data_IF_551359020402
#
_entry.id   IF_551359020402
#
_cell.length_a   1.000
_cell.length_b   1.000
_cell.length_c   1.000
_cell.angle_alpha   90.00
_cell.angle_beta   90.00
_cell.angle_gamma   90.00
#
_symmetry.space_group_name_H-M   'P 1'
#
loop_
_entity.id
_entity.type
_entity.pdbx_description
1 polymer ?
#
# COMPACT_ATOMS: atom_id res chain seq x y z
N UNK A 1 10.39 -12.22 15.83
CA UNK A 1 9.68 -13.45 15.08
C UNK A 1 9.99 -13.89 14.28
N UNK A 2 9.57 -15.05 13.70
CA UNK A 2 9.91 -15.70 12.60
C UNK A 2 8.91 -16.80 12.27
N UNK A 3 8.15 -16.83 11.53
CA UNK A 3 7.05 -17.34 11.18
C UNK A 3 7.46 -17.84 9.20
N UNK A 4 7.56 -19.16 8.92
CA UNK A 4 8.01 -19.88 7.90
C UNK A 4 7.05 -20.50 7.29
N UNK A 5 6.48 -20.27 6.07
CA UNK A 5 5.47 -21.41 5.37
C UNK A 5 6.27 -21.89 3.80
N UNK A 6 4.97 -22.14 3.06
CA UNK A 6 6.02 -23.04 1.92
C UNK A 6 4.35 -23.75 0.85
N UNK A 7 4.28 -23.24 -0.40
CA UNK A 7 3.66 -23.00 -1.58
C UNK A 7 3.75 -22.86 -2.97
N UNK A 8 4.78 -23.93 -3.38
CA UNK A 8 5.51 -24.45 -4.73
C UNK A 8 4.13 -24.22 -6.18
N UNK A 9 4.86 -24.99 -7.41
CA UNK A 9 4.20 -25.56 -8.03
C UNK A 9 4.62 -27.17 -7.89
N UNK A 10 5.30 -27.80 -7.31
CA UNK A 10 4.80 -28.85 -6.36
C UNK A 10 4.22 -28.10 -4.99
N UNK A 11 3.72 -27.66 -5.17
CA UNK A 11 3.59 -27.21 -3.27
C UNK A 11 4.03 -26.45 -2.08
N UNK A 12 4.96 -26.27 -2.02
CA UNK A 12 6.54 -25.91 -1.18
C UNK A 12 7.53 -24.50 -1.10
N UNK A 13 6.63 -23.70 -2.11
CA UNK A 13 7.52 -22.15 -2.06
C UNK A 13 7.42 -21.04 -1.08
N UNK A 14 8.67 -20.54 -0.46
CA UNK A 14 8.77 -20.64 0.79
C UNK A 14 8.72 -19.13 1.19
N UNK A 15 8.00 -18.70 2.06
CA UNK A 15 7.61 -17.34 2.55
C UNK A 15 8.79 -17.31 4.17
N UNK A 16 9.28 -16.33 4.48
CA UNK A 16 10.15 -16.43 5.50
C UNK A 16 9.31 -15.01 6.17
N UNK A 17 8.53 -14.88 6.93
CA UNK A 17 8.19 -13.43 7.76
C UNK A 17 8.85 -13.45 8.59
N UNK A 18 9.69 -12.20 8.84
CA UNK A 18 10.76 -11.64 9.37
C UNK A 18 10.55 -10.17 10.28
N UNK A 19 10.97 -10.03 11.61
CA UNK A 19 10.57 -9.08 12.13
C UNK A 19 11.05 -8.77 13.33
N UNK A 20 10.45 -7.54 14.13
CA UNK A 20 10.05 -6.39 13.36
C UNK A 20 10.50 -5.73 12.52
N UNK A 21 9.80 -5.14 11.75
CA UNK A 21 10.82 -3.75 10.72
C UNK A 21 11.38 -2.78 11.61
N UNK A 22 12.37 -2.49 11.06
CA UNK A 22 13.54 -1.26 11.40
C UNK A 22 13.12 -0.08 10.60
N UNK A 23 13.96 0.81 11.24
CA UNK A 23 13.80 1.77 10.85
C UNK A 23 16.17 1.78 10.80
N UNK A 24 16.63 2.63 9.74
CA UNK A 24 18.24 2.48 9.51
C UNK A 24 18.52 2.84 10.97
N UNK A 25 18.13 3.37 12.22
CA UNK A 25 18.21 3.21 13.36
C UNK A 25 18.04 2.48 14.78
N UNK A 26 17.65 1.69 13.87
CA UNK A 26 17.20 0.23 14.59
C UNK A 26 15.94 0.59 15.47
N UNK A 27 15.16 1.80 15.56
CA UNK A 27 13.30 1.75 15.62
C UNK A 27 12.71 0.82 15.20
N UNK A 28 12.09 0.49 16.09
CA UNK A 28 10.21 -0.76 15.48
C UNK A 28 9.88 0.08 14.61
N UNK A 29 9.60 0.03 13.20
CA UNK A 29 8.55 1.12 12.86
C UNK A 29 7.04 0.14 13.39
N UNK A 30 6.01 0.89 14.04
CA UNK A 30 4.47 0.86 14.31
C UNK A 30 4.12 1.16 13.27
N UNK A 31 2.89 0.41 12.79
CA UNK A 31 1.48 0.73 12.07
C UNK A 31 0.79 0.31 13.08
N UNK A 32 -0.93 0.87 12.81
CA UNK A 32 -1.79 0.21 13.79
C UNK A 32 -2.16 -1.06 12.94
N UNK A 33 -3.21 -1.53 13.56
CA UNK A 33 -3.59 -2.61 13.04
C UNK A 33 -5.01 -2.84 11.94
N UNK A 34 -5.22 -1.75 11.16
CA UNK A 34 -5.90 -1.53 10.13
C UNK A 34 -5.09 -0.74 8.59
N UNK A 35 -3.68 -0.86 9.10
CA UNK A 35 -2.77 -0.73 8.43
C UNK A 35 -2.86 -1.07 7.10
N UNK A 36 -2.58 -0.84 5.96
CA UNK A 36 -2.85 -1.22 4.53
C UNK A 36 -1.05 -0.63 4.36
N UNK A 37 -0.42 -1.94 3.20
CA UNK A 37 0.99 -1.37 2.96
C UNK A 37 1.16 -2.32 1.67
N UNK A 38 1.89 -1.36 0.46
CA UNK A 38 1.97 -1.65 -0.66
C UNK A 38 3.61 -1.42 -1.17
N UNK A 39 4.72 -2.22 -2.10
CA UNK A 39 5.64 -1.82 -2.46
C UNK A 39 5.43 -1.05 -4.21
N UNK A 40 6.15 -0.11 -4.40
CA UNK A 40 6.36 0.31 -4.94
C UNK A 40 7.43 1.33 -5.23
N UNK A 41 8.08 1.45 -6.44
CA UNK A 41 9.52 2.16 -6.14
C UNK A 41 9.12 3.66 -6.92
N UNK A 42 9.31 4.62 -5.49
CA UNK A 42 9.23 5.88 -5.38
C UNK A 42 10.54 6.96 -6.19
N UNK A 43 11.52 6.33 -6.04
CA UNK A 43 12.75 6.75 -6.67
C UNK A 43 13.37 6.90 -7.88
N UNK A 44 12.34 5.79 -8.53
CA UNK A 44 13.56 4.99 -10.01
C UNK A 44 14.63 4.30 -10.20
N UNK A 45 14.67 3.94 -8.38
CA UNK A 45 16.09 3.37 -8.42
C UNK A 45 15.85 1.62 -8.92
N UNK A 46 14.54 1.21 -9.08
CA UNK A 46 14.12 -0.27 -9.47
C UNK A 46 14.18 -1.08 -8.11
N UNK A 47 14.20 -0.22 -7.05
CA UNK A 47 13.57 -1.17 -5.83
C UNK A 47 12.75 -0.76 -5.22
N UNK A 48 11.46 -1.44 -4.83
CA UNK A 48 10.68 -1.02 -4.16
C UNK A 48 10.49 -0.70 -2.88
N UNK A 49 10.17 0.62 -2.83
CA UNK A 49 9.55 1.38 -1.13
C UNK A 49 8.51 1.22 -0.42
N UNK A 50 8.64 1.26 0.48
CA UNK A 50 7.14 0.84 1.43
C UNK A 50 6.07 2.11 1.23
N UNK A 51 4.79 2.33 0.41
CA UNK A 51 3.77 2.90 1.20
C UNK A 51 3.07 2.23 2.00
N UNK A 52 2.51 3.01 2.87
CA UNK A 52 1.68 2.39 4.05
C UNK A 52 0.53 3.54 4.54
N UNK A 53 -0.46 3.01 4.75
CA UNK A 53 -2.18 4.17 4.84
C UNK A 53 -2.24 3.56 5.87
N UNK A 54 -2.01 4.03 7.52
CA UNK A 54 -2.52 3.61 8.55
C UNK A 54 -2.75 4.90 9.25
N UNK A 55 -3.28 4.10 10.52
CA UNK A 55 -3.06 5.48 12.00
C UNK A 55 -1.57 4.82 12.72
N UNK A 56 -0.98 5.95 13.14
CA UNK A 56 0.12 5.64 13.69
C UNK A 56 0.33 5.61 15.16
N UNK A 57 0.69 4.35 15.50
CA UNK A 57 0.81 4.52 17.34
C UNK A 57 2.15 4.74 17.38
N UNK A 58 2.25 5.84 17.90
CA UNK A 58 3.67 6.38 19.14
C UNK A 58 4.84 6.08 18.63
N UNK A 59 6.17 7.07 18.32
CA UNK A 59 7.23 7.67 18.60
C UNK A 59 7.24 7.54 20.24
N UNK A 60 7.00 6.21 20.43
CA UNK A 60 7.60 6.15 21.78
C UNK A 60 6.85 6.61 23.45
N UNK A 61 5.70 6.80 23.15
CA UNK A 61 4.44 7.14 24.51
C UNK A 61 3.81 5.81 24.72
N UNK A 62 3.06 6.17 26.04
CA UNK A 62 2.02 4.95 26.24
C UNK A 62 0.57 4.92 25.95
N UNK A 63 -0.04 6.47 25.07
CA UNK A 63 -1.21 6.75 24.70
C UNK A 63 -1.00 7.93 23.89
N UNK A 64 -1.66 7.07 22.56
CA UNK A 64 -2.16 8.04 21.24
C UNK A 64 -3.07 9.27 21.86
N UNK A 65 -2.44 10.69 21.56
CA UNK A 65 -3.14 11.58 21.63
C UNK A 65 -4.40 11.92 20.87
N UNK A 66 -3.48 11.26 19.47
CA UNK A 66 -3.90 12.28 18.24
C UNK A 66 -3.96 11.21 16.93
N UNK A 67 -4.47 9.75 16.96
CA UNK A 67 -4.63 9.09 15.71
C UNK A 67 -5.10 9.16 14.19
N UNK A 68 -4.42 9.81 13.87
CA UNK A 68 -4.77 10.70 12.46
C UNK A 68 -4.60 9.62 11.23
N UNK A 69 -5.50 9.73 10.50
CA UNK A 69 -5.12 8.75 8.95
C UNK A 69 -4.47 9.26 8.20
N UNK A 70 -3.76 8.86 7.57
CA UNK A 70 -2.99 9.91 6.90
C UNK A 70 -1.58 8.19 5.67
N UNK A 71 -1.49 9.41 4.73
CA UNK A 71 -0.07 7.82 3.78
C UNK A 71 1.39 8.64 4.09
N UNK A 72 2.31 7.55 4.49
CA UNK A 72 3.31 7.32 4.44
C UNK A 72 4.24 6.71 3.59
N UNK A 73 5.46 7.17 3.68
CA UNK A 73 6.77 6.67 2.72
C UNK A 73 7.63 6.21 3.65
N UNK A 74 8.38 4.92 3.52
CA UNK A 74 9.60 4.69 4.25
C UNK A 74 9.94 4.06 2.75
N UNK A 75 11.40 4.91 2.29
CA UNK A 75 12.38 4.57 1.22
C UNK A 75 12.99 2.96 1.87
N UNK A 76 13.24 2.22 1.12
CA UNK A 76 14.07 1.19 0.82
C UNK A 76 15.46 1.79 0.89
N UNK A 77 16.83 0.92 1.13
CA UNK A 77 18.15 1.65 1.12
C UNK A 77 18.51 0.26 0.46
N UNK A 78 17.98 -1.00 0.36
CA UNK A 78 18.88 -2.17 0.20
C UNK A 78 17.90 -3.33 1.00
N UNK A 79 18.93 -4.51 1.38
CA UNK A 79 19.12 -5.61 2.32
C UNK A 79 19.52 -5.37 3.33
N UNK A 80 19.45 -5.95 4.09
CA UNK A 80 21.03 -6.24 5.09
C UNK A 80 21.03 -7.64 4.72
N UNK A 81 21.97 -8.48 5.44
CA UNK A 81 22.31 -9.66 5.83
C UNK A 81 21.64 -10.94 5.68
N UNK A 82 20.41 -10.77 5.95
CA UNK A 82 18.79 -11.44 6.25
C UNK A 82 18.47 -11.58 5.36
N UNK A 83 18.06 -10.51 4.55
CA UNK A 83 17.28 -9.92 3.19
C UNK A 83 16.19 -9.56 3.45
N UNK A 84 16.38 -8.63 4.79
CA UNK A 84 15.36 -7.56 5.37
C UNK A 84 15.77 -6.37 4.67
N UNK A 85 14.50 -5.46 4.22
CA UNK A 85 14.54 -4.15 3.65
C UNK A 85 14.78 -3.53 4.99
N UNK A 86 16.06 -2.60 4.55
CA UNK A 86 16.48 -1.43 5.33
C UNK A 86 15.94 0.32 4.93
N UNK A 87 14.81 0.14 5.82
CA UNK A 87 13.81 1.44 5.43
C UNK A 87 14.18 2.47 6.27
N UNK A 88 14.36 3.57 5.47
CA UNK A 88 14.17 5.12 6.33
C UNK A 88 13.14 5.18 7.22
N UNK A 89 13.56 6.42 8.07
CA UNK A 89 12.00 6.61 9.20
C UNK A 89 10.89 7.29 8.30
N UNK A 90 9.77 6.87 8.77
CA UNK A 90 8.66 6.98 8.12
C UNK A 90 8.15 8.47 7.74
N UNK A 91 7.88 9.42 6.57
CA UNK A 91 7.77 10.54 6.18
C UNK A 91 6.23 10.65 5.58
N UNK A 92 5.81 11.80 5.79
CA UNK A 92 4.07 12.10 5.15
C UNK A 92 4.48 11.59 3.46
N UNK A 93 3.86 10.70 3.08
CA UNK A 93 3.64 11.06 1.74
C UNK A 93 2.97 11.91 1.03
N UNK A 94 4.50 12.64 0.41
CA UNK A 94 3.87 13.40 -0.56
C UNK A 94 2.92 13.66 -1.72
N UNK A 95 2.22 14.71 -2.12
CA UNK A 95 0.74 14.04 -2.76
C UNK A 95 1.03 15.49 -3.67
N UNK A 96 0.74 15.25 -5.16
CA UNK A 96 1.10 16.24 -6.56
C UNK A 96 -0.12 16.10 -7.05
N UNK A 97 -1.51 17.12 -7.15
CA UNK A 97 -2.36 17.33 -7.89
C UNK A 97 -3.80 17.00 -7.50
N UNK A 98 -4.16 16.35 -5.91
CA UNK A 98 -4.82 16.32 -5.60
C UNK A 98 -4.28 16.84 -3.94
N UNK A 99 -5.90 16.87 -2.92
CA UNK A 99 -5.30 16.90 -1.28
C UNK A 99 -6.39 16.09 -0.89
N UNK A 100 -5.75 15.28 -0.24
CA UNK A 100 -6.69 14.37 0.84
C UNK A 100 -6.82 15.02 1.90
N UNK A 101 -8.41 14.81 2.61
CA UNK A 101 -8.64 15.23 3.59
C UNK A 101 -9.06 14.11 4.35
N UNK A 102 -8.40 14.28 5.78
CA UNK A 102 -8.30 12.87 7.13
C UNK A 102 -8.96 13.46 8.13
N UNK A 103 -9.68 12.34 8.99
CA UNK A 103 -9.98 12.83 9.83
C UNK A 103 -9.69 11.35 11.34
N UNK A 104 -9.71 11.64 11.96
CA UNK A 104 -9.25 10.57 13.56
C UNK A 104 -10.28 9.66 13.05
N UNK A 105 -9.46 8.71 13.17
CA UNK A 105 -9.99 6.86 13.07
C UNK A 105 -10.17 6.29 11.92
N UNK A 106 -10.20 7.30 10.26
CA UNK A 106 -11.04 7.59 9.14
C UNK A 106 -10.19 5.86 8.92
N UNK A 107 -10.72 4.84 7.74
CA UNK A 107 -10.16 3.82 7.10
C UNK A 107 -9.98 4.75 5.81
N UNK A 108 -8.92 3.93 5.59
CA UNK A 108 -8.14 4.09 4.18
C UNK A 108 -7.46 2.82 3.28
N UNK A 109 -7.41 2.79 2.36
CA UNK A 109 -7.25 1.70 1.12
C UNK A 109 -6.12 2.05 0.36
N UNK A 110 -5.04 1.34 0.40
CA UNK A 110 -3.71 1.42 -0.74
C UNK A 110 -3.82 -0.37 -1.54
N UNK A 111 -3.88 0.12 -2.81
CA UNK A 111 -3.27 -0.78 -3.85
C UNK A 111 -1.99 0.09 -4.56
N UNK A 112 -1.24 -1.05 -5.21
CA UNK A 112 -0.29 -1.00 -6.24
C UNK A 112 -0.62 -1.94 -7.38
N UNK A 113 -0.36 -1.33 -8.72
CA UNK A 113 -0.95 -2.38 -9.56
C UNK A 113 -0.55 -1.46 -10.93
N UNK A 114 -0.05 -2.32 -11.39
CA UNK A 114 0.31 -2.17 -13.28
C UNK A 114 -1.12 -1.55 -13.98
N UNK A 115 -1.36 -0.32 -14.42
CA UNK A 115 -2.80 -0.22 -14.68
C UNK A 115 -2.88 0.06 -16.57
N UNK A 116 -1.89 0.77 -16.88
CA UNK A 116 -2.03 0.54 -18.17
C UNK A 116 -1.01 0.01 -19.08
N UNK A 117 -0.33 -1.09 -18.35
CA UNK A 117 0.81 -2.36 -18.75
C UNK A 117 2.00 -1.69 -19.42
N UNK A 118 2.72 -0.65 -18.55
CA UNK A 118 3.68 -0.18 -18.97
C UNK A 118 4.91 -0.86 -18.34
N UNK A 119 4.65 -2.06 -17.61
CA UNK A 119 5.36 -2.29 -16.49
C UNK A 119 5.80 -1.77 -15.11
N UNK A 120 5.52 -0.68 -14.95
CA UNK A 120 5.47 -0.09 -13.83
C UNK A 120 4.25 0.20 -12.94
N UNK A 121 4.25 0.18 -11.67
CA UNK A 121 2.86 0.69 -10.93
C UNK A 121 2.72 1.98 -10.82
N UNK A 122 1.02 1.89 -10.56
CA UNK A 122 0.26 3.37 -9.97
C UNK A 122 -0.15 2.42 -8.82
N UNK A 123 -0.21 3.45 -7.59
CA UNK A 123 -0.59 3.67 -6.98
C UNK A 123 -2.15 4.20 -6.96
N UNK A 124 -2.98 3.15 -6.33
CA UNK A 124 -4.54 3.68 -5.89
C UNK A 124 -4.86 3.84 -4.68
N UNK A 125 -5.12 5.06 -4.13
CA UNK A 125 -5.38 5.50 -2.94
C UNK A 125 -6.72 5.69 -3.05
N UNK A 126 -7.55 5.56 -1.63
CA UNK A 126 -8.68 5.75 -1.15
C UNK A 126 -8.81 6.33 0.26
N UNK A 127 -10.03 6.99 0.78
CA UNK A 127 -10.29 7.24 2.18
C UNK A 127 -12.14 7.36 2.20
N UNK A 128 -12.06 7.05 3.07
CA UNK A 128 -13.80 7.25 3.84
C UNK A 128 -13.47 8.39 3.23
N UNK A 129 -13.14 9.41 3.98
CA UNK A 129 -13.54 11.00 3.69
C UNK A 129 -13.73 11.45 2.18
N UNK A 130 -13.07 10.74 1.36
CA UNK A 130 -13.20 10.58 -0.09
C UNK A 130 -14.50 9.70 -1.01
N UNK A 131 -15.36 9.10 0.15
CA UNK A 131 -16.34 8.22 -0.08
C UNK A 131 -15.90 7.13 -0.91
N UNK A 132 -14.41 6.65 -0.55
CA UNK A 132 -14.01 5.66 -1.08
C UNK A 132 -13.16 5.74 -2.69
N UNK A 133 -13.48 7.19 -3.24
CA UNK A 133 -13.03 6.63 -4.53
C UNK A 133 -12.07 6.47 -4.73
N UNK A 134 -11.17 5.66 -5.64
CA UNK A 134 -10.17 5.09 -5.74
C UNK A 134 -8.60 5.84 -6.83
N UNK A 135 -8.42 6.95 -5.97
CA UNK A 135 -7.16 8.07 -7.18
C UNK A 135 -6.17 7.54 -7.31
N UNK A 136 -6.06 7.58 -9.05
CA UNK A 136 -4.71 6.76 -9.28
C UNK A 136 -3.50 7.64 -9.12
N UNK A 137 -2.61 7.17 -9.01
CA UNK A 137 -0.90 7.96 -9.17
C UNK A 137 0.12 7.29 -9.25
N UNK A 138 0.97 8.13 -10.19
CA UNK A 138 1.99 7.13 -10.45
C UNK A 138 3.41 8.21 -9.85
N UNK A 139 4.30 7.64 -9.58
CA UNK A 139 5.52 8.25 -9.12
C UNK A 139 6.58 9.59 -9.45
N UNK A 140 6.83 10.62 -9.08
CA UNK A 140 7.07 11.77 -10.01
C UNK A 140 8.20 11.60 -9.85
N UNK A 141 8.62 11.93 -11.57
CA UNK A 141 9.85 11.52 -11.93
C UNK A 141 11.56 12.26 -11.28
N UNK A 142 10.98 13.17 -10.58
CA UNK A 142 12.25 13.74 -9.79
C UNK A 142 12.03 14.04 -8.59
N UNK A 143 11.04 13.63 -7.43
CA UNK A 143 11.08 13.50 -6.55
C UNK A 143 10.41 13.12 -5.39
N UNK A 144 11.08 12.26 -4.55
CA UNK A 144 9.75 11.25 -3.53
C UNK A 144 8.66 11.68 -3.60
N UNK A 145 7.55 11.81 -4.65
CA UNK A 145 6.06 12.12 -4.67
C UNK A 145 5.13 11.16 -5.27
N UNK A 146 3.67 10.99 -4.81
CA UNK A 146 3.11 10.46 -5.35
C UNK A 146 2.18 11.82 -6.58
N UNK A 147 2.22 11.77 -8.01
CA UNK A 147 1.68 12.58 -9.09
C UNK A 147 0.29 11.87 -9.25
N UNK A 148 -0.64 12.64 -9.02
CA UNK A 148 -2.35 12.56 -9.62
C UNK A 148 -2.48 11.83 -11.01
N UNK A 149 -2.87 10.87 -11.75
CA UNK A 149 -2.83 10.80 -12.91
C UNK A 149 -4.23 11.75 -13.56
N UNK A 150 -5.02 11.81 -12.78
CA UNK A 150 -6.42 12.30 -12.91
C UNK A 150 -7.49 10.83 -13.44
N UNK A 151 -7.02 10.04 -13.12
CA UNK A 151 -7.96 8.82 -13.05
C UNK A 151 -8.53 8.15 -11.84
N UNK A 152 -9.39 7.32 -11.92
CA UNK A 152 -9.96 7.20 -10.98
C UNK A 152 -10.99 6.09 -10.88
N UNK A 153 -11.13 5.69 -9.79
CA UNK A 153 -11.78 3.84 -9.66
C UNK A 153 -13.24 4.74 -8.62
N UNK A 154 -14.62 4.64 -9.05
CA UNK A 154 -16.06 4.65 -8.35
C UNK A 154 -15.98 3.59 -7.54
N UNK A 155 -16.07 3.88 -6.15
CA UNK A 155 -16.88 2.86 -5.16
C UNK A 155 -15.68 1.56 -4.83
N UNK A 156 -14.46 2.08 -4.70
CA UNK A 156 -13.35 1.73 -4.45
C UNK A 156 -12.97 1.39 -3.01
N UNK A 157 -13.77 0.58 -2.20
CA UNK A 157 -13.28 0.27 -0.67
C UNK A 157 -12.56 -0.26 -0.62
N UNK A 158 -12.18 -0.29 1.20
CA UNK A 158 -11.41 -1.14 2.00
C UNK A 158 -11.07 -2.33 1.28
N UNK A 159 -12.05 -3.21 1.10
CA UNK A 159 -12.12 -4.70 0.75
C UNK A 159 -12.31 -5.02 -0.97
N UNK A 160 -12.01 -4.01 -1.87
CA UNK A 160 -12.17 -4.03 -2.82
C UNK A 160 -10.23 -3.87 -3.58
N UNK A 161 -10.23 -4.60 -4.51
CA UNK A 161 -8.96 -4.78 -5.29
C UNK A 161 -9.14 -4.50 -6.51
N UNK A 162 -8.10 -4.07 -7.87
CA UNK A 162 -8.10 -4.46 -9.08
C UNK A 162 -7.06 -5.66 -9.04
N UNK A 163 -7.50 -7.00 -9.29
CA UNK A 163 -6.60 -7.98 -10.16
C UNK A 163 -7.17 -8.78 -11.12
N UNK A 164 -5.95 -9.19 -11.76
CA UNK A 164 -5.82 -10.63 -12.55
C UNK A 164 -5.90 -11.99 -12.47
N UNK A 165 -7.29 -12.53 -12.23
CA UNK A 165 -8.04 -13.76 -11.27
C UNK A 165 -7.40 -14.65 -12.38
N UNK A 166 -7.82 -14.90 -13.39
CA UNK A 166 -7.47 -15.57 -14.84
C UNK A 166 -5.73 -15.57 -15.89
N UNK A 167 -5.54 -14.82 -15.30
CA UNK A 167 -4.52 -14.65 -15.90
C UNK A 167 -4.20 -14.54 -17.30
N UNK A 168 -5.30 -13.70 -17.83
CA UNK A 168 -5.65 -12.77 -19.21
C UNK A 168 -5.27 -11.49 -19.77
N UNK A 169 -3.97 -11.29 -18.55
CA UNK A 169 -3.70 -9.73 -18.62
C UNK A 169 -4.83 -8.41 -18.44
N UNK A 170 -5.92 -8.57 -18.04
CA UNK A 170 -6.97 -7.39 -17.78
C UNK A 170 -7.56 -7.75 -16.03
N UNK A 171 -7.31 -6.62 -15.70
CA UNK A 171 -7.79 -6.43 -14.41
C UNK A 171 -9.37 -6.45 -14.13
N UNK A 172 -9.56 -7.21 -13.09
CA UNK A 172 -11.09 -7.39 -12.69
C UNK A 172 -11.34 -6.78 -10.98
N UNK A 173 -12.12 -5.77 -10.95
CA UNK A 173 -12.34 -5.29 -9.97
C UNK A 173 -13.06 -6.26 -8.75
N UNK A 174 -12.12 -6.70 -7.91
CA UNK A 174 -13.14 -7.97 -6.71
C UNK A 174 -13.01 -7.37 -5.76
N UNK A 175 -14.23 -7.27 -5.08
CA UNK A 175 -14.65 -7.16 -3.74
C UNK A 175 -14.83 -8.15 -2.85
N UNK A 176 -13.69 -8.38 -2.09
CA UNK A 176 -13.46 -9.54 -0.69
C UNK A 176 -14.66 -10.24 -0.07
N UNK A 177 -15.66 -9.87 -0.01
CA UNK A 177 -16.89 -10.31 0.51
C UNK A 177 -17.37 -9.14 1.80
N UNK A 178 -16.35 -8.22 2.76
CA UNK A 178 -16.62 -7.55 3.41
C UNK A 178 -17.59 -8.12 4.89
N UNK A 179 -18.14 -7.41 5.35
CA UNK A 179 -19.02 -7.99 6.59
C UNK A 179 -19.96 -9.43 6.12
N UNK A 180 -20.37 -9.56 5.24
CA UNK A 180 -21.03 -10.40 4.79
C UNK A 180 -20.71 -12.06 4.01
N UNK A 181 -19.61 -11.62 4.03
CA UNK A 181 -18.63 -13.06 3.35
C UNK A 181 -19.10 -13.21 2.08
N UNK A 182 -19.83 -12.72 1.15
CA UNK A 182 -20.05 -12.73 -0.15
C UNK A 182 -19.44 -11.98 -1.00
N UNK A 183 -18.22 -12.45 -1.38
CA UNK A 183 -17.27 -12.02 -2.48
C UNK A 183 -18.08 -11.92 -3.78
N UNK A 184 -17.61 -10.68 -4.69
CA UNK A 184 -18.26 -10.49 -5.90
C UNK A 184 -16.77 -9.70 -6.87
N UNK A 185 -17.55 -10.04 -8.39
CA UNK A 185 -16.19 -9.48 -9.23
C UNK A 185 -16.94 -8.70 -10.21
N UNK A 186 -16.53 -7.94 -11.05
CA UNK A 186 -16.94 -6.94 -12.04
C UNK A 186 -15.93 -6.93 -12.99
N UNK A 187 -15.51 -7.23 -14.35
CA UNK A 187 -14.93 -7.10 -14.81
C UNK A 187 -14.81 -5.38 -15.26
N UNK A 188 -13.83 -4.86 -14.97
CA UNK A 188 -13.62 -3.03 -15.63
C UNK A 188 -14.20 -2.92 -16.93
N UNK A 189 -15.00 -2.03 -16.90
CA UNK A 189 -15.75 -1.46 -18.21
C UNK A 189 -15.00 -0.08 -18.91
N UNK A 190 -13.28 -0.69 -19.20
CA UNK A 190 -12.84 0.32 -20.02
C UNK A 190 -12.00 1.54 -18.43
N UNK A 191 -11.07 1.71 -18.23
CA UNK A 191 -9.74 2.64 -17.70
C UNK A 191 -9.44 3.49 -18.64
#
# INVERSE_FOLDING_TARGET
MIDTGKVNKNGNIQYRREGPLKDVNGNVIKIHNRARACGIDMNMDNVEDLIVGGITYQKGFNTDPEPGAEFYCLINKGLDDNGIPILVPERPLEIIGHNFKFRLNSHIHIQTVDIDKDGKKEAILSSQEENFKGLVFKPATYRIALQYTRMFIDNFSVHDYLLDIDDDGELKLVFAGGETGVGTYRKAISL
#
